data_IF_544413794801
#
_entry.id   IF_544413794801
#
_cell.length_a   1.000
_cell.length_b   1.000
_cell.length_c   1.000
_cell.angle_alpha   90.00
_cell.angle_beta   90.00
_cell.angle_gamma   90.00
#
_symmetry.space_group_name_H-M   'P 1'
#
loop_
_entity.id
_entity.type
_entity.pdbx_description
1 polymer ?
#
# COMPACT_ATOMS: atom_id res chain seq x y z
N UNK A 1 -18.21 -14.27 13.57
CA UNK A 1 -17.54 -12.67 13.66
C UNK A 1 -16.16 -12.88 12.57
N UNK A 2 -15.09 -13.98 13.73
CA UNK A 2 -13.96 -13.70 12.91
C UNK A 2 -13.70 -14.08 11.22
N UNK A 3 -14.38 -14.81 11.08
CA UNK A 3 -14.03 -15.41 9.51
C UNK A 3 -14.42 -14.50 8.53
N UNK A 4 -15.29 -13.59 8.74
CA UNK A 4 -16.06 -12.47 8.12
C UNK A 4 -14.68 -11.41 8.09
N UNK A 5 -14.45 -10.87 9.22
CA UNK A 5 -12.99 -10.22 9.58
C UNK A 5 -11.91 -10.79 8.49
N UNK A 6 -11.30 -11.86 8.72
CA UNK A 6 -10.40 -12.31 7.77
C UNK A 6 -10.40 -12.28 6.48
N UNK A 7 -11.94 -12.49 5.74
CA UNK A 7 -11.77 -12.38 4.58
C UNK A 7 -11.75 -11.07 4.21
N UNK A 8 -12.26 -10.19 5.05
CA UNK A 8 -12.75 -8.50 4.59
C UNK A 8 -10.83 -8.17 4.84
N UNK A 9 -10.28 -8.27 5.82
CA UNK A 9 -8.88 -7.91 5.98
C UNK A 9 -7.89 -8.71 4.57
N UNK A 10 -8.14 -9.79 3.95
CA UNK A 10 -7.65 -10.41 3.20
C UNK A 10 -7.82 -9.51 1.41
N UNK A 11 -9.27 -9.24 1.44
CA UNK A 11 -9.54 -8.26 0.53
C UNK A 11 -8.82 -7.05 0.45
N UNK A 12 -9.03 -6.13 1.69
CA UNK A 12 -8.04 -5.53 1.55
C UNK A 12 -6.36 -5.19 1.90
N UNK A 13 -5.72 -6.23 1.89
CA UNK A 13 -4.68 -6.37 1.62
C UNK A 13 -4.50 -6.90 0.15
N UNK A 14 -4.90 -7.79 -0.22
CA UNK A 14 -5.05 -7.57 -1.84
C UNK A 14 -5.31 -6.36 -2.68
N UNK A 15 -6.10 -5.60 -2.63
CA UNK A 15 -6.63 -4.28 -3.15
C UNK A 15 -5.19 -3.16 -2.84
N UNK A 16 -4.87 -3.22 -1.83
CA UNK A 16 -3.52 -2.23 -0.82
C UNK A 16 -2.03 -2.96 -1.71
N UNK A 17 -1.86 -4.56 -1.91
CA UNK A 17 -1.13 -4.69 -2.95
C UNK A 17 -1.32 -4.18 -4.39
N UNK A 18 -2.42 -4.43 -5.26
CA UNK A 18 -2.35 -4.03 -6.25
C UNK A 18 -2.75 -2.15 -6.22
N UNK A 19 -2.39 -1.46 -5.45
CA UNK A 19 -2.42 0.04 -5.29
C UNK A 19 -0.22 -0.19 -5.42
N UNK A 20 0.08 -0.78 -4.40
CA UNK A 20 1.67 -0.19 -4.37
C UNK A 20 1.56 -0.96 -5.84
N UNK A 21 1.72 -1.94 -6.29
CA UNK A 21 2.14 -2.89 -8.12
C UNK A 21 2.07 -1.69 -8.87
N UNK A 22 0.65 -0.65 -8.87
CA UNK A 22 0.43 0.23 -9.74
C UNK A 22 1.31 1.44 -9.36
N UNK A 23 2.05 2.11 -8.53
CA UNK A 23 2.93 2.86 -8.09
C UNK A 23 4.00 2.91 -8.98
N UNK A 24 4.23 1.35 -8.58
CA UNK A 24 5.63 0.81 -8.54
C UNK A 24 6.35 1.03 -10.11
N UNK A 25 5.16 0.29 -10.75
CA UNK A 25 4.94 0.06 -12.42
C UNK A 25 5.33 1.78 -12.69
N UNK A 26 4.18 2.54 -12.23
CA UNK A 26 4.24 4.29 -12.96
C UNK A 26 6.05 4.25 -12.86
N UNK A 27 6.39 4.42 -11.18
CA UNK A 27 8.26 4.46 -11.36
C UNK A 27 8.92 3.55 -12.13
N UNK A 28 9.22 2.80 -12.09
CA UNK A 28 9.76 1.52 -12.95
C UNK A 28 9.87 2.05 -14.50
N UNK A 29 8.65 2.49 -15.07
CA UNK A 29 8.20 3.29 -16.37
C UNK A 29 8.97 4.34 -16.63
N UNK A 30 9.43 5.17 -15.69
CA UNK A 30 10.11 6.46 -15.65
C UNK A 30 11.46 6.47 -15.05
N UNK A 31 12.11 5.08 -14.09
CA UNK A 31 13.28 5.11 -13.89
C UNK A 31 13.50 3.75 -12.94
N UNK A 32 13.46 2.61 -13.90
CA UNK A 32 13.88 0.99 -13.67
C UNK A 32 14.79 1.09 -12.10
N UNK A 33 15.85 1.83 -12.21
CA UNK A 33 16.73 1.97 -11.56
C UNK A 33 16.34 2.64 -9.95
N UNK A 34 15.32 3.51 -10.51
CA UNK A 34 14.84 3.95 -8.63
C UNK A 34 13.34 2.72 -8.17
N UNK A 35 12.96 2.20 -9.25
CA UNK A 35 11.69 0.76 -8.81
C UNK A 35 12.52 -0.05 -7.59
N UNK A 36 13.89 -0.24 -8.61
CA UNK A 36 14.58 -1.79 -7.85
C UNK A 36 14.85 -1.27 -6.19
N UNK A 37 15.39 0.29 -6.67
CA UNK A 37 16.05 0.29 -5.04
C UNK A 37 15.07 0.49 -4.20
N UNK A 38 14.06 0.56 -4.22
CA UNK A 38 12.58 1.12 -3.53
C UNK A 38 11.94 -0.14 -3.45
N UNK A 39 11.82 -1.39 -3.88
CA UNK A 39 11.70 -2.90 -4.23
C UNK A 39 12.42 -3.37 -3.35
N UNK A 40 13.79 -3.20 -3.11
CA UNK A 40 15.11 -3.63 -2.11
C UNK A 40 14.65 -3.00 -0.53
N UNK A 41 14.97 -1.58 -0.83
CA UNK A 41 14.55 -1.22 0.67
C UNK A 41 13.19 -1.56 1.15
N UNK A 42 11.61 -1.82 0.64
CA UNK A 42 11.00 -2.29 0.98
C UNK A 42 11.17 -2.82 1.76
N UNK A 43 11.44 -4.36 0.81
CA UNK A 43 11.46 -5.98 1.50
C UNK A 43 12.88 -5.99 2.90
N UNK A 44 14.07 -5.18 3.08
CA UNK A 44 14.90 -5.29 3.71
C UNK A 44 14.63 -4.37 4.79
N UNK A 45 14.04 -2.95 4.76
CA UNK A 45 13.73 -2.32 5.54
C UNK A 45 12.08 -1.44 6.27
N UNK A 46 11.56 -1.98 5.50
CA UNK A 46 9.99 -1.37 5.36
C UNK A 46 9.60 -0.04 4.96
N UNK A 47 10.50 0.79 4.59
CA UNK A 47 10.81 2.14 4.96
C UNK A 47 10.52 2.24 2.83
N UNK A 48 10.78 1.88 2.40
CA UNK A 48 10.55 1.86 0.41
C UNK A 48 9.27 1.85 0.20
N UNK A 49 8.33 1.15 0.93
CA UNK A 49 6.71 1.12 0.74
C UNK A 49 6.23 3.04 1.24
N UNK A 50 6.99 3.48 2.10
CA UNK A 50 6.41 4.88 2.50
C UNK A 50 6.96 5.96 1.36
N UNK A 51 8.75 5.51 1.25
CA UNK A 51 8.84 6.94 0.25
C UNK A 51 8.21 6.65 -1.04
N UNK A 52 7.64 5.17 -1.56
CA UNK A 52 6.62 4.98 -2.92
C UNK A 52 5.37 6.00 -2.80
N UNK A 53 4.53 5.89 -1.59
CA UNK A 53 3.43 6.15 -1.34
C UNK A 53 3.82 7.99 -1.16
N UNK A 54 4.61 8.47 -0.79
CA UNK A 54 5.04 10.26 -0.62
C UNK A 54 4.96 10.22 -2.56
N UNK A 55 5.86 9.42 -3.22
CA UNK A 55 6.34 9.45 -4.53
C UNK A 55 4.91 9.66 -5.47
N UNK A 56 4.22 8.77 -5.14
CA UNK A 56 2.95 8.56 -5.97
C UNK A 56 1.88 9.84 -5.67
N UNK A 57 2.00 10.68 -4.68
CA UNK A 57 1.12 11.76 -4.71
C UNK A 57 1.58 12.73 -5.16
N UNK A 58 3.12 12.87 -5.46
CA UNK A 58 3.54 13.59 -6.73
C UNK A 58 3.09 13.56 -7.99
N UNK A 59 2.74 12.22 -8.53
CA UNK A 59 1.74 11.74 -10.00
C UNK A 59 0.84 12.15 -9.55
N UNK A 60 0.31 13.00 -10.91
CA UNK A 60 -1.49 13.80 -10.68
C UNK A 60 -2.14 12.52 -11.58
N UNK A 61 -1.62 11.30 -12.65
CA UNK A 61 -2.18 10.37 -12.64
C UNK A 61 -2.53 9.15 -12.03
N UNK A 62 -2.00 9.08 -10.89
CA UNK A 62 -1.67 8.08 -9.76
C UNK A 62 -2.61 8.55 -8.22
N UNK A 63 -3.68 9.74 -8.44
CA UNK A 63 -4.40 10.24 -7.43
C UNK A 63 -5.07 9.35 -7.18
N UNK A 64 -6.17 8.63 -8.03
CA UNK A 64 -6.77 7.96 -7.74
C UNK A 64 -6.58 6.64 -7.15
N UNK A 65 -5.51 5.82 -7.44
CA UNK A 65 -4.72 5.16 -6.88
C UNK A 65 -4.40 5.14 -5.72
N UNK A 66 -3.44 6.94 -5.28
CA UNK A 66 -3.36 6.71 -3.79
C UNK A 66 -4.62 7.04 -3.05
N UNK A 67 -5.59 7.55 -3.90
CA UNK A 67 -6.78 7.85 -2.50
C UNK A 67 -6.82 6.49 -2.24
N UNK A 68 -7.18 5.52 -3.31
CA UNK A 68 -7.86 4.12 -2.97
C UNK A 68 -6.73 3.53 -2.08
N UNK A 69 -5.50 3.56 -2.21
CA UNK A 69 -4.48 2.89 -0.96
C UNK A 69 -4.13 3.80 0.44
N UNK A 70 -4.87 5.15 0.04
CA UNK A 70 -4.56 5.45 1.36
C UNK A 70 -6.31 4.95 2.05
N UNK A 71 -7.39 5.13 1.93
CA UNK A 71 -8.28 4.45 2.22
C UNK A 71 -8.54 2.95 2.41
N UNK A 72 -7.59 2.02 1.97
CA UNK A 72 -7.07 0.97 1.90
C UNK A 72 -6.18 0.49 3.24
N UNK A 73 -5.50 1.69 3.38
CA UNK A 73 -4.71 1.56 5.03
C UNK A 73 -5.83 1.95 6.00
N UNK A 74 -6.17 3.12 6.10
CA UNK A 74 -7.20 3.48 6.95
C UNK A 74 -8.20 2.64 7.32
N UNK A 75 -9.00 1.69 6.75
CA UNK A 75 -9.54 0.66 7.05
C UNK A 75 -9.10 -0.16 7.62
N UNK A 76 -7.49 -0.98 6.99
CA UNK A 76 -7.00 -1.69 7.92
C UNK A 76 -6.81 -1.43 9.15
N UNK A 77 -6.11 -0.16 9.40
CA UNK A 77 -5.77 0.45 10.84
C UNK A 77 -6.78 0.42 11.67
N UNK A 78 -8.21 0.76 11.15
CA UNK A 78 -9.42 0.85 12.09
C UNK A 78 -9.66 -0.36 12.49
N UNK A 79 -10.02 -1.23 11.50
CA UNK A 79 -9.87 -3.36 11.77
C UNK A 79 -9.54 -3.08 12.57
N UNK A 80 -8.17 -3.10 12.56
CA UNK A 80 -6.92 -3.46 13.65
C UNK A 80 -7.34 -3.22 15.12
N UNK A 81 -7.83 -1.42 14.97
CA UNK A 81 -8.48 -0.92 16.36
C UNK A 81 -9.34 -1.13 16.90
N UNK A 82 -10.41 -1.53 16.05
CA UNK A 82 -11.84 -1.80 16.18
C UNK A 82 -11.55 -3.45 16.70
N UNK A 83 -11.49 -4.20 15.97
CA UNK A 83 -11.30 -5.70 16.40
C UNK A 83 -10.15 -6.84 16.77
N UNK A 84 -8.80 -6.19 16.58
CA UNK A 84 -7.86 -6.23 17.08
C UNK A 84 -7.71 -5.45 18.49
N UNK A 85 -7.93 -5.74 19.38
CA UNK A 85 -7.36 -5.56 20.78
C UNK A 85 -5.93 -4.81 20.67
N UNK A 86 -5.48 -3.89 21.20
CA UNK A 86 -3.99 -3.23 21.33
C UNK A 86 -3.95 -4.73 22.63
N UNK A 87 -3.46 -5.25 22.24
CA UNK A 87 -2.87 -6.95 23.23
C UNK A 87 -3.68 -8.43 22.97
#
# INVERSE_FOLDING_TARGET
MDTLNTIVQIVLMIVGLVCYVAVIKELWDDNSTYGIIILVTTLCTGIGGFVLFIWGWFQHELRPTMIVWTVVNLLLVTMQILFGSLF
#
